data_IF_495770788463
#
_entry.id   IF_495770788463
#
_cell.length_a   1.000
_cell.length_b   1.000
_cell.length_c   1.000
_cell.angle_alpha   90.00
_cell.angle_beta   90.00
_cell.angle_gamma   90.00
#
_symmetry.space_group_name_H-M   'P 1'
#
loop_
_entity.id
_entity.type
_entity.pdbx_description
1 polymer ?
#
# COMPACT_ATOMS: atom_id res chain seq x y z
N UNK A 1 35.39 -3.60 31.61
CA UNK A 1 35.22 -2.81 30.91
C UNK A 1 34.29 -3.62 29.66
N UNK A 2 32.65 -3.58 30.15
CA UNK A 2 32.05 -4.17 28.56
C UNK A 2 32.15 -3.38 27.74
N UNK A 3 32.64 -4.14 26.56
CA UNK A 3 32.53 -3.16 25.29
C UNK A 3 31.98 -2.88 24.78
N UNK A 4 31.45 -2.00 24.52
CA UNK A 4 30.04 -0.73 24.37
C UNK A 4 29.85 -1.58 23.02
N UNK A 5 28.40 -1.81 22.69
CA UNK A 5 28.19 -2.49 21.35
C UNK A 5 28.51 -1.50 20.29
N UNK A 6 28.74 -2.62 18.76
CA UNK A 6 29.15 -2.31 17.68
C UNK A 6 27.88 -1.08 17.43
N UNK A 7 28.45 -0.27 16.35
CA UNK A 7 27.24 0.55 15.30
C UNK A 7 26.53 0.27 14.21
N UNK A 8 25.78 -0.40 14.78
CA UNK A 8 24.74 -1.22 13.74
C UNK A 8 24.28 -0.66 12.43
N UNK A 9 24.22 -0.70 11.61
CA UNK A 9 24.02 -0.51 9.82
C UNK A 9 22.11 -0.10 10.22
N UNK A 10 21.83 0.92 9.76
CA UNK A 10 20.20 1.58 9.68
C UNK A 10 19.68 0.42 9.15
N UNK A 11 18.29 0.23 9.64
CA UNK A 11 17.75 -1.13 8.49
C UNK A 11 16.33 -0.28 7.47
N UNK A 12 16.39 -0.65 6.28
CA UNK A 12 15.72 0.40 5.00
C UNK A 12 14.66 -0.75 4.71
N UNK A 13 13.97 -1.20 5.74
CA UNK A 13 12.60 -2.01 5.34
C UNK A 13 11.38 -1.08 5.60
N UNK A 14 11.56 0.35 5.56
CA UNK A 14 10.53 1.24 5.72
C UNK A 14 10.12 1.67 4.19
N UNK A 15 10.63 3.40 4.07
CA UNK A 15 10.23 3.52 2.55
C UNK A 15 11.10 4.38 2.04
N UNK A 16 11.80 4.79 0.88
CA UNK A 16 11.45 3.39 0.36
C UNK A 16 12.24 2.02 0.16
N UNK A 17 11.04 1.43 0.69
CA UNK A 17 12.05 -0.30 0.28
C UNK A 17 12.54 -0.92 -0.77
N UNK A 18 12.91 -1.66 -0.82
CA UNK A 18 13.10 -2.73 -2.18
C UNK A 18 12.15 -2.69 -3.22
N UNK A 19 12.51 -2.08 -4.44
CA UNK A 19 11.70 -1.92 -5.16
C UNK A 19 10.20 -1.62 -5.24
N UNK A 20 9.93 -0.60 -4.45
CA UNK A 20 8.69 0.11 -4.12
C UNK A 20 8.33 1.19 -5.05
N UNK A 21 7.27 1.19 -5.91
CA UNK A 21 7.01 2.41 -6.48
C UNK A 21 6.49 4.01 -5.84
N UNK A 22 7.81 4.90 -6.06
CA UNK A 22 7.78 6.30 -4.77
C UNK A 22 6.73 7.04 -6.28
N UNK A 23 5.43 7.65 -5.64
CA UNK A 23 4.47 8.16 -6.87
C UNK A 23 5.05 10.15 -5.77
N UNK A 24 5.77 9.88 -5.59
CA UNK A 24 6.22 11.62 -5.61
C UNK A 24 7.67 12.17 -5.95
N UNK A 25 7.81 13.15 -6.58
CA UNK A 25 9.29 13.32 -7.19
C UNK A 25 9.95 13.64 -5.88
N UNK A 26 9.42 14.16 -4.90
CA UNK A 26 10.21 14.38 -3.54
C UNK A 26 10.06 13.08 -2.30
N UNK A 27 10.06 11.95 -2.78
CA UNK A 27 10.06 10.32 -1.72
C UNK A 27 10.19 11.18 -0.11
N UNK A 28 9.81 10.77 0.92
CA UNK A 28 10.19 10.79 2.11
C UNK A 28 11.41 9.69 2.42
N UNK A 29 12.62 9.49 2.66
CA UNK A 29 13.25 8.40 2.87
C UNK A 29 13.37 8.17 4.21
N UNK A 30 13.22 7.02 4.91
CA UNK A 30 12.84 7.04 6.26
C UNK A 30 13.80 4.94 5.91
N UNK A 31 14.50 5.34 7.73
CA UNK A 31 14.72 3.59 8.01
C UNK A 31 14.93 3.70 9.48
N UNK A 32 14.96 2.76 9.81
CA UNK A 32 15.39 2.16 11.16
C UNK A 32 16.55 3.02 11.97
N UNK A 33 16.82 3.41 12.63
CA UNK A 33 17.94 4.23 13.43
C UNK A 33 18.79 2.84 13.68
N UNK A 34 20.12 3.06 14.27
CA UNK A 34 21.23 2.69 14.51
C UNK A 34 21.03 2.14 15.84
N UNK A 35 21.52 0.69 16.24
CA UNK A 35 21.92 0.58 17.74
C UNK A 35 23.08 0.54 18.07
N UNK A 36 23.52 0.49 19.29
CA UNK A 36 24.96 0.77 20.07
C UNK A 36 25.59 1.88 19.83
N UNK A 37 27.01 1.84 19.52
CA UNK A 37 27.82 3.53 19.20
C UNK A 37 27.62 4.10 20.27
N UNK A 38 28.10 5.63 20.24
CA UNK A 38 28.77 6.25 21.21
C UNK A 38 27.78 7.78 21.32
N UNK A 39 26.55 7.89 22.29
CA UNK A 39 25.77 9.04 22.44
C UNK A 39 25.28 8.77 21.02
N UNK A 40 24.31 10.10 20.89
CA UNK A 40 23.06 10.35 19.96
C UNK A 40 23.47 10.47 18.35
N UNK A 41 23.15 10.04 17.36
CA UNK A 41 23.69 9.60 16.09
C UNK A 41 23.39 10.71 14.85
N UNK A 42 23.94 10.55 13.90
CA UNK A 42 23.51 10.99 12.74
C UNK A 42 23.74 10.58 11.55
N UNK A 43 23.15 10.24 10.42
CA UNK A 43 22.96 9.50 9.59
C UNK A 43 23.66 10.64 7.99
N UNK A 44 24.35 9.91 6.91
CA UNK A 44 24.48 10.33 5.93
C UNK A 44 23.84 9.66 4.96
N UNK A 45 23.32 9.88 3.55
CA UNK A 45 21.87 9.63 3.07
C UNK A 45 22.76 9.89 1.36
N UNK A 46 22.41 8.68 0.79
CA UNK A 46 22.68 9.15 -0.75
C UNK A 46 22.09 8.37 -1.32
N UNK A 47 21.29 9.41 -2.46
CA UNK A 47 20.83 8.81 -3.62
C UNK A 47 21.19 9.08 -5.10
N UNK A 48 21.42 8.14 -5.88
CA UNK A 48 21.78 7.80 -7.33
C UNK A 48 20.93 6.91 -8.13
N UNK A 49 20.99 7.46 -9.35
CA UNK A 49 20.46 6.87 -10.56
C UNK A 49 21.49 5.56 -10.97
N UNK A 50 23.02 5.59 -10.51
CA UNK A 50 23.69 4.23 -10.13
C UNK A 50 24.09 3.17 -9.10
N UNK A 51 23.47 1.86 -8.71
CA UNK A 51 23.74 0.83 -7.76
C UNK A 51 25.35 1.23 -6.99
N UNK A 52 25.94 1.95 -7.95
CA UNK A 52 27.80 2.22 -7.27
C UNK A 52 27.97 3.38 -6.70
N UNK A 53 26.69 4.16 -7.05
CA UNK A 53 27.00 5.56 -6.29
C UNK A 53 28.20 6.28 -6.53
N UNK A 54 28.46 7.05 -7.66
CA UNK A 54 29.27 7.36 -8.34
C UNK A 54 29.12 8.15 -9.52
N UNK A 55 28.09 7.82 -9.71
CA UNK A 55 27.71 9.53 -10.57
C UNK A 55 27.94 11.08 -10.52
N UNK A 56 27.52 11.69 -11.87
CA UNK A 56 28.21 13.02 -11.16
C UNK A 56 26.18 13.83 -10.60
N UNK A 57 25.48 13.33 -10.61
CA UNK A 57 24.40 13.93 -10.41
C UNK A 57 23.58 13.12 -8.85
N UNK A 58 24.60 12.58 -8.61
CA UNK A 58 24.68 12.16 -7.19
C UNK A 58 24.33 12.97 -5.97
N UNK A 59 23.12 12.87 -5.30
CA UNK A 59 22.22 13.88 -3.82
C UNK A 59 22.76 12.81 -3.01
N UNK A 60 23.42 13.85 -1.77
CA UNK A 60 23.90 13.19 -0.80
C UNK A 60 23.38 14.45 0.38
N UNK A 61 22.77 13.99 1.54
CA UNK A 61 22.87 14.30 2.81
C UNK A 61 23.58 14.17 3.96
N UNK A 62 24.38 15.14 4.51
CA UNK A 62 25.06 14.61 5.24
C UNK A 62 24.54 15.06 6.93
N UNK A 63 24.80 14.65 7.70
CA UNK A 63 24.67 15.27 9.08
C UNK A 63 23.21 15.11 9.16
N UNK A 64 22.24 14.28 8.94
CA UNK A 64 20.58 14.03 9.32
C UNK A 64 20.67 13.31 10.63
N UNK A 65 20.19 14.49 11.34
CA UNK A 65 19.81 13.96 13.03
C UNK A 65 18.66 13.04 13.08
N UNK A 66 19.09 12.46 14.10
CA UNK A 66 17.95 11.53 14.62
C UNK A 66 17.05 12.17 14.85
N UNK A 67 15.68 11.48 13.91
CA UNK A 67 14.34 12.52 14.13
C UNK A 67 13.46 11.96 15.23
N UNK A 68 13.55 10.47 15.85
CA UNK A 68 12.72 10.23 16.63
C UNK A 68 13.62 9.19 17.29
N UNK A 69 12.98 8.02 18.06
CA UNK A 69 13.86 7.45 19.30
C UNK A 69 14.08 5.66 18.14
N UNK A 70 12.97 5.69 17.45
CA UNK A 70 12.91 4.22 16.50
C UNK A 70 13.44 4.59 15.08
N UNK A 71 13.39 5.97 14.53
CA UNK A 71 13.42 5.76 13.18
C UNK A 71 13.85 7.18 12.83
N UNK A 72 14.54 7.53 11.70
CA UNK A 72 14.99 8.92 10.90
C UNK A 72 14.53 8.71 9.81
N UNK A 73 13.85 10.62 9.70
CA UNK A 73 12.94 10.61 8.28
C UNK A 73 13.80 11.48 7.67
N UNK A 74 13.85 12.07 6.09
CA UNK A 74 14.68 12.44 5.17
C UNK A 74 13.83 13.32 4.51
N UNK A 75 12.99 13.92 4.23
CA UNK A 75 12.28 14.44 2.72
C UNK A 75 13.20 14.58 1.88
N UNK A 76 13.29 14.33 0.49
CA UNK A 76 13.82 14.46 -0.76
C UNK A 76 13.80 16.41 -1.17
N UNK A 77 14.31 16.98 -0.87
CA UNK A 77 14.39 18.75 -1.28
C UNK A 77 14.09 19.18 -2.67
N UNK A 78 12.97 20.18 -2.03
CA UNK A 78 12.56 20.74 -3.47
C UNK A 78 13.51 20.86 -4.76
N UNK A 79 14.76 21.20 -3.97
CA UNK A 79 15.92 21.48 -4.94
C UNK A 79 16.50 20.27 -5.76
N UNK A 80 16.54 19.02 -4.78
CA UNK A 80 16.90 17.89 -5.14
C UNK A 80 15.83 16.61 -5.94
N UNK A 81 14.53 17.34 -6.13
CA UNK A 81 13.58 16.65 -7.10
C UNK A 81 13.74 15.82 -7.87
N UNK A 82 13.40 14.32 -7.95
CA UNK A 82 13.66 13.44 -8.39
C UNK A 82 12.92 13.59 -9.69
N UNK A 83 13.60 12.68 -11.45
CA UNK A 83 12.85 12.06 -11.83
C UNK A 83 12.12 11.85 -12.58
N UNK A 84 11.25 11.50 -12.92
CA UNK A 84 9.94 10.43 -13.57
C UNK A 84 10.65 9.24 -14.15
N UNK A 85 10.25 7.93 -14.18
CA UNK A 85 9.99 7.26 -15.04
C UNK A 85 11.34 6.60 -14.74
N UNK A 86 11.62 6.69 -13.86
CA UNK A 86 13.53 6.27 -13.68
C UNK A 86 13.58 5.63 -11.79
N UNK A 87 14.49 4.25 -11.75
CA UNK A 87 14.90 3.90 -10.76
C UNK A 87 15.93 4.70 -10.51
N UNK A 88 16.19 4.69 -9.13
CA UNK A 88 16.90 5.08 -7.98
C UNK A 88 17.95 4.24 -6.87
N UNK A 89 18.41 4.33 -6.99
CA UNK A 89 19.54 3.44 -5.48
C UNK A 89 19.62 4.95 -4.44
N UNK A 90 19.23 4.23 -3.31
CA UNK A 90 19.67 4.95 -2.30
C UNK A 90 20.21 4.19 -1.21
N UNK A 91 21.20 5.01 -0.11
CA UNK A 91 22.15 4.26 0.80
C UNK A 91 21.80 5.06 2.35
N UNK A 92 21.68 4.22 2.92
CA UNK A 92 22.47 5.23 4.60
C UNK A 92 23.17 4.50 5.49
N UNK A 93 23.83 5.69 6.01
CA UNK A 93 25.10 4.88 6.80
C UNK A 93 25.06 6.15 8.38
N UNK A 94 25.20 5.04 9.33
CA UNK A 94 25.29 5.78 10.69
C UNK A 94 26.59 6.41 11.17
N UNK A 95 26.68 7.29 11.45
CA UNK A 95 27.60 8.00 12.16
C UNK A 95 27.37 8.05 13.84
N UNK A 96 28.60 7.95 14.79
CA UNK A 96 28.43 8.64 16.38
C UNK A 96 28.97 9.50 16.23
N UNK A 97 29.12 10.35 17.84
CA UNK A 97 29.82 11.54 17.98
C UNK A 97 31.39 11.37 17.95
N UNK A 98 31.83 10.14 17.91
CA UNK A 98 33.15 9.62 17.85
C UNK A 98 33.54 9.22 16.43
N UNK A 99 32.83 9.25 15.63
CA UNK A 99 33.14 9.79 14.10
C UNK A 99 32.96 8.08 13.87
N UNK A 100 32.96 7.02 14.27
CA UNK A 100 32.53 5.81 14.24
C UNK A 100 31.39 5.45 13.06
N UNK A 101 31.39 5.20 12.35
CA UNK A 101 30.71 4.70 11.11
C UNK A 101 30.40 3.12 11.06
N UNK A 102 29.08 2.94 10.67
CA UNK A 102 28.13 1.35 10.46
C UNK A 102 28.70 1.80 8.76
N UNK A 103 28.64 0.06 8.07
CA UNK A 103 28.49 -0.47 6.83
C UNK A 103 27.29 0.45 6.68
N UNK A 104 27.19 0.65 5.52
CA UNK A 104 25.91 0.96 4.41
C UNK A 104 24.91 0.05 4.34
N UNK A 105 23.37 0.60 4.56
CA UNK A 105 22.60 0.06 3.77
C UNK A 105 21.80 0.80 2.73
N UNK A 106 21.75 -0.17 1.76
CA UNK A 106 21.32 0.22 0.63
C UNK A 106 19.94 -0.75 0.14
N UNK A 107 19.02 0.48 -0.91
CA UNK A 107 18.13 -0.19 -1.05
C UNK A 107 17.77 0.96 -2.86
N UNK A 108 16.30 0.22 -3.46
CA UNK A 108 16.37 0.99 -4.84
C UNK A 108 14.33 0.73 -4.71
N UNK A 109 14.14 1.85 -5.63
CA UNK A 109 12.87 2.09 -5.66
C UNK A 109 12.87 2.99 -6.97
N UNK A 110 11.56 2.80 -7.67
CA UNK A 110 11.37 3.39 -8.77
C UNK A 110 10.53 4.91 -8.92
N UNK A 111 10.70 5.85 -9.32
CA UNK A 111 9.67 6.88 -9.70
C UNK A 111 8.68 6.93 -10.50
N UNK A 112 7.34 6.79 -10.26
CA UNK A 112 6.36 6.79 -11.19
C UNK A 112 5.60 7.86 -10.78
N UNK A 113 5.11 9.10 -11.50
CA UNK A 113 4.34 9.99 -11.10
C UNK A 113 3.05 10.02 -12.28
N UNK A 114 3.82 9.59 -13.27
CA UNK A 114 2.91 9.96 -14.58
C UNK A 114 1.16 8.65 -14.17
N UNK A 115 1.42 7.51 -14.23
CA UNK A 115 0.96 6.37 -14.26
C UNK A 115 0.02 6.23 -13.29
N UNK A 116 0.47 7.24 -11.77
CA UNK A 116 -0.33 7.46 -10.61
C UNK A 116 -0.83 8.87 -10.92
N UNK A 117 -1.03 9.41 -11.35
CA UNK A 117 -2.13 10.61 -11.96
C UNK A 117 -3.51 10.26 -11.75
N UNK A 118 -3.40 8.94 -12.82
CA UNK A 118 -4.71 8.61 -13.15
C UNK A 118 -5.54 7.20 -12.70
N UNK A 119 -6.42 6.79 -13.03
CA UNK A 119 -6.96 5.15 -13.43
C UNK A 119 -6.33 4.60 -14.28
N UNK A 120 -5.68 3.17 -13.64
CA UNK A 120 -4.74 1.99 -14.16
C UNK A 120 -5.12 2.23 -15.85
N UNK A 121 -6.82 2.40 -16.15
CA UNK A 121 -7.12 1.87 -17.77
C UNK A 121 -6.85 0.18 -17.78
N UNK A 122 -7.05 -0.59 -16.79
CA UNK A 122 -6.56 -1.69 -16.65
C UNK A 122 -7.57 -2.39 -15.48
N UNK A 123 -8.65 -3.33 -15.90
CA UNK A 123 -9.22 -4.22 -14.74
C UNK A 123 -8.71 -5.62 -14.74
N UNK A 124 -8.67 -6.25 -13.45
CA UNK A 124 -8.45 -7.75 -12.79
C UNK A 124 -9.15 -8.54 -13.94
N UNK A 125 -8.50 -10.07 -14.17
CA UNK A 125 -9.10 -10.58 -14.85
C UNK A 125 -8.98 -11.97 -13.74
N UNK A 126 -10.42 -12.49 -13.87
CA UNK A 126 -10.55 -13.66 -12.85
C UNK A 126 -9.68 -15.04 -13.08
N UNK A 127 -9.25 -15.29 -12.36
CA UNK A 127 -8.75 -16.92 -13.02
C UNK A 127 -9.52 -17.83 -12.25
N UNK A 128 -10.20 -19.06 -13.17
CA UNK A 128 -10.96 -20.10 -12.99
C UNK A 128 -9.81 -21.40 -12.12
N UNK A 129 -9.06 -21.57 -12.77
CA UNK A 129 -8.15 -22.75 -12.55
C UNK A 129 -6.79 -22.31 -12.41
N UNK A 130 -5.85 -23.27 -11.15
CA UNK A 130 -4.60 -23.15 -11.16
C UNK A 130 -3.79 -24.20 -10.96
N UNK A 131 -3.17 -24.70 -11.60
CA UNK A 131 -2.11 -26.05 -11.70
C UNK A 131 -0.76 -25.65 -11.85
N UNK A 132 0.18 -26.14 -10.95
CA UNK A 132 1.80 -26.31 -10.84
C UNK A 132 1.91 -27.54 -11.24
N UNK A 133 3.31 -27.42 -11.82
CA UNK A 133 3.88 -28.85 -12.38
C UNK A 133 4.37 -29.80 -11.15
N UNK A 134 4.22 -29.30 -9.99
CA UNK A 134 4.90 -30.21 -8.92
C UNK A 134 4.54 -28.72 -7.51
N UNK A 135 4.25 -29.33 -6.26
CA UNK A 135 4.67 -28.24 -5.40
C UNK A 135 3.25 -28.35 -4.52
N UNK A 136 2.71 -27.61 -3.47
CA UNK A 136 1.15 -27.33 -3.17
C UNK A 136 0.90 -26.34 -2.53
N UNK A 137 -0.29 -25.79 -2.26
CA UNK A 137 -0.51 -24.83 -2.11
C UNK A 137 -0.96 -23.39 -3.67
N UNK A 138 -0.64 -24.38 -4.66
CA UNK A 138 -0.97 -23.70 -5.68
C UNK A 138 -2.04 -22.39 -6.08
N UNK A 139 -2.83 -23.01 -5.77
CA UNK A 139 -4.72 -21.99 -5.82
C UNK A 139 -4.82 -20.56 -4.57
N UNK A 140 -3.58 -20.70 -3.88
CA UNK A 140 -3.61 -19.46 -3.14
C UNK A 140 -2.65 -18.36 -3.43
N UNK A 141 -1.91 -18.70 -4.38
CA UNK A 141 -1.55 -17.83 -5.79
C UNK A 141 -2.36 -16.61 -6.18
N UNK A 142 -3.52 -16.96 -6.40
CA UNK A 142 -4.76 -16.00 -6.94
C UNK A 142 -5.83 -15.93 -5.62
N UNK A 143 -5.82 -16.08 -4.62
CA UNK A 143 -7.04 -16.21 -3.79
C UNK A 143 -6.25 -14.51 -3.44
N UNK A 144 -7.39 -13.88 -3.48
CA UNK A 144 -7.16 -12.58 -3.02
C UNK A 144 -7.69 -11.57 -1.69
N UNK A 145 -7.95 -13.22 -0.52
CA UNK A 145 -8.72 -12.97 0.37
C UNK A 145 -7.31 -13.06 1.86
N UNK A 146 -6.23 -14.01 1.48
CA UNK A 146 -5.02 -13.96 2.01
C UNK A 146 -3.92 -12.34 0.93
N UNK A 147 -3.97 -11.31 1.61
CA UNK A 147 -2.48 -10.64 0.99
C UNK A 147 -1.46 -11.23 0.13
N UNK A 148 -0.95 -12.40 0.20
CA UNK A 148 -0.21 -13.00 -0.73
C UNK A 148 0.67 -13.08 0.47
N UNK A 149 0.98 -12.86 2.05
CA UNK A 149 1.91 -12.69 3.10
C UNK A 149 2.29 -14.16 3.68
N UNK A 150 1.20 -15.20 3.78
CA UNK A 150 1.47 -16.03 5.01
C UNK A 150 0.85 -17.34 4.03
N UNK A 151 0.31 -17.46 2.67
CA UNK A 151 0.21 -18.52 1.89
C UNK A 151 0.52 -17.81 0.05
N UNK A 152 1.76 -19.39 -0.07
CA UNK A 152 2.41 -19.11 -1.03
C UNK A 152 2.44 -20.56 -1.73
N UNK A 153 2.86 -20.26 -3.05
CA UNK A 153 2.66 -21.82 -3.70
C UNK A 153 4.54 -22.04 -3.90
N UNK A 154 5.01 -22.94 -3.73
CA UNK A 154 6.21 -23.23 -3.99
C UNK A 154 6.71 -24.73 -4.40
N UNK A 155 7.02 -24.83 -5.65
CA UNK A 155 7.70 -26.17 -5.92
C UNK A 155 8.31 -27.19 -5.20
N UNK A 156 8.01 -28.33 -5.58
CA UNK A 156 8.61 -29.62 -4.88
C UNK A 156 10.19 -29.50 -4.11
N UNK A 157 11.10 -29.13 -3.80
CA UNK A 157 12.54 -29.39 -3.55
C UNK A 157 12.93 -30.20 -3.66
N UNK A 158 14.51 -30.54 -3.74
CA UNK A 158 14.85 -29.87 -4.50
C UNK A 158 14.50 -30.51 -5.81
N UNK A 159 14.00 -29.55 -6.65
CA UNK A 159 13.09 -29.74 -8.13
C UNK A 159 13.85 -29.99 -9.33
N UNK A 160 13.22 -30.24 -10.13
CA UNK A 160 13.53 -30.48 -11.90
C UNK A 160 14.07 -28.83 -11.78
N UNK A 161 15.16 -28.67 -13.29
CA UNK A 161 15.66 -27.73 -13.27
C UNK A 161 14.43 -26.67 -14.03
N UNK A 162 13.40 -27.18 -14.36
CA UNK A 162 12.08 -26.61 -14.99
C UNK A 162 11.47 -26.61 -14.24
N UNK A 163 10.15 -25.61 -14.06
CA UNK A 163 9.15 -25.66 -13.10
C UNK A 163 8.09 -24.65 -14.15
N UNK A 164 6.82 -25.08 -13.95
CA UNK A 164 5.67 -24.14 -14.81
C UNK A 164 4.20 -23.95 -13.53
N UNK A 165 3.55 -22.94 -13.79
CA UNK A 165 2.00 -22.71 -13.00
C UNK A 165 1.18 -22.00 -14.07
N UNK A 166 0.29 -22.91 -14.67
CA UNK A 166 -0.54 -23.08 -15.71
C UNK A 166 -1.87 -21.97 -14.76
N UNK A 167 -2.92 -21.47 -15.61
CA UNK A 167 -4.01 -20.51 -15.04
C UNK A 167 -5.36 -20.69 -16.54
N UNK A 168 -6.05 -21.12 -16.08
CA UNK A 168 -6.93 -21.53 -16.92
C UNK A 168 -8.35 -20.45 -16.49
N UNK A 169 -8.25 -19.58 -17.50
CA UNK A 169 -9.55 -18.31 -17.26
C UNK A 169 -10.82 -18.71 -17.85
N UNK A 170 -10.71 -19.95 -17.92
CA UNK A 170 -12.42 -20.42 -18.74
C UNK A 170 -13.12 -20.40 -19.70
N UNK A 171 -12.10 -19.03 -20.51
CA UNK A 171 -13.39 -18.85 -21.57
C UNK A 171 -11.69 -18.20 -22.18
N UNK A 172 -11.77 -17.35 -23.37
CA UNK A 172 -10.73 -16.71 -23.83
C UNK A 172 -11.23 -15.37 -23.59
N UNK A 173 -10.09 -14.82 -22.91
CA UNK A 173 -10.10 -13.10 -22.49
C UNK A 173 -8.29 -12.31 -22.95
N UNK A 174 -8.89 -11.39 -22.53
CA UNK A 174 -7.37 -10.15 -23.27
C UNK A 174 -7.20 -9.61 -22.31
N UNK A 175 -5.30 -9.92 -22.26
CA UNK A 175 -4.41 -9.69 -20.95
C UNK A 175 -3.27 -9.04 -21.38
N UNK A 176 -2.92 -7.86 -20.80
CA UNK A 176 -1.39 -6.73 -21.63
C UNK A 176 -0.95 -6.66 -20.13
N UNK A 177 -1.45 -6.82 -18.83
CA UNK A 177 -0.59 -6.76 -17.75
C UNK A 177 -0.42 -7.86 -16.94
N UNK A 178 0.65 -8.34 -16.11
CA UNK A 178 0.76 -8.81 -15.00
C UNK A 178 1.38 -8.52 -13.71
N UNK A 179 0.71 -8.44 -13.13
CA UNK A 179 1.49 -8.08 -11.41
C UNK A 179 2.30 -9.64 -10.92
N UNK A 180 3.61 -9.88 -10.03
CA UNK A 180 3.62 -10.82 -9.42
C UNK A 180 4.29 -10.61 -8.13
N UNK A 181 4.49 -11.52 -7.13
CA UNK A 181 5.07 -11.39 -5.61
C UNK A 181 5.98 -12.77 -5.44
N UNK A 182 6.90 -13.00 -5.10
CA UNK A 182 7.96 -13.52 -4.74
C UNK A 182 7.92 -13.64 -3.25
N UNK A 183 8.95 -14.72 -2.95
CA UNK A 183 9.55 -14.69 -1.53
C UNK A 183 9.50 -13.60 -1.29
N UNK A 184 8.84 -12.86 0.68
CA UNK A 184 9.19 -11.45 0.96
C UNK A 184 10.59 -11.81 1.81
N UNK A 185 10.92 -13.22 2.07
CA UNK A 185 11.97 -13.66 3.10
C UNK A 185 13.20 -13.39 2.89
N UNK A 186 13.78 -12.16 2.17
CA UNK A 186 14.95 -12.04 1.21
C UNK A 186 14.95 -12.93 0.20
N UNK A 187 16.34 -12.61 -0.63
CA UNK A 187 16.72 -12.99 -2.37
C UNK A 187 16.26 -15.00 -2.36
N UNK A 188 16.11 -15.66 -1.57
CA UNK A 188 15.71 -16.81 -1.59
C UNK A 188 14.32 -16.95 -2.06
N UNK A 189 14.44 -18.34 -2.90
CA UNK A 189 12.92 -18.25 -3.46
C UNK A 189 12.62 -17.57 -4.84
N UNK A 190 13.23 -16.41 -5.09
CA UNK A 190 13.09 -15.54 -6.08
C UNK A 190 12.87 -16.08 -7.34
N UNK A 191 12.01 -15.83 -8.31
CA UNK A 191 12.47 -15.83 -9.32
C UNK A 191 13.21 -15.33 -10.22
N UNK A 192 14.36 -16.15 -11.16
CA UNK A 192 15.41 -15.01 -11.89
C UNK A 192 15.58 -15.07 -13.48
N UNK A 193 15.22 -16.31 -13.41
CA UNK A 193 14.85 -16.68 -15.39
C UNK A 193 13.02 -17.21 -15.63
N UNK A 194 12.59 -16.43 -16.02
CA UNK A 194 11.27 -17.24 -16.47
C UNK A 194 10.91 -16.24 -17.54
N UNK A 195 9.51 -17.03 -18.64
CA UNK A 195 9.11 -16.93 -19.18
C UNK A 195 7.30 -17.03 -19.23
N UNK A 196 6.46 -15.97 -20.03
CA UNK A 196 5.30 -16.16 -19.81
C UNK A 196 4.99 -17.09 -21.26
N UNK A 197 4.26 -18.13 -20.88
CA UNK A 197 3.90 -18.53 -22.56
C UNK A 197 1.94 -18.62 -22.03
N UNK A 198 1.66 -18.37 -23.58
CA UNK A 198 0.14 -18.45 -23.77
C UNK A 198 -0.47 -19.70 -24.25
N UNK A 199 -1.48 -19.98 -24.36
CA UNK A 199 -2.28 -21.28 -25.38
C UNK A 199 -3.69 -21.13 -25.09
N UNK A 200 -4.42 -21.79 -26.06
CA UNK A 200 -5.70 -21.82 -26.51
C UNK A 200 -5.99 -22.78 -26.40
N UNK A 201 -5.36 -23.75 -26.34
CA UNK A 201 -5.65 -25.60 -26.21
C UNK A 201 -5.14 -25.73 -24.66
N UNK A 202 -4.55 -25.30 -24.16
CA UNK A 202 -3.90 -25.93 -22.66
C UNK A 202 -2.62 -26.82 -23.17
N UNK A 203 -2.57 -27.69 -24.36
CA UNK A 203 -1.75 -28.31 -24.82
C UNK A 203 -0.48 -27.77 -26.14
N UNK A 204 -0.64 -26.36 -27.04
CA UNK A 204 0.44 -25.83 -27.72
C UNK A 204 0.45 -24.81 -26.79
N UNK A 205 1.80 -24.43 -26.10
CA UNK A 205 2.45 -23.24 -25.74
C UNK A 205 3.19 -22.35 -26.80
N UNK A 206 2.68 -20.86 -26.82
CA UNK A 206 4.11 -19.99 -27.35
C UNK A 206 4.43 -18.97 -26.39
N UNK A 207 6.04 -18.80 -26.59
CA UNK A 207 5.85 -17.70 -25.72
C UNK A 207 5.85 -16.36 -26.09
N UNK A 208 5.54 -15.58 -24.58
CA UNK A 208 4.94 -13.67 -25.03
C UNK A 208 6.55 -13.56 -24.84
N UNK A 209 7.30 -13.24 -26.27
CA UNK A 209 8.50 -12.67 -26.20
C UNK A 209 8.90 -11.72 -24.94
N UNK A 210 8.08 -10.68 -24.89
CA UNK A 210 8.38 -9.65 -24.55
C UNK A 210 8.35 -9.85 -22.67
N UNK A 211 8.08 -11.13 -22.55
CA UNK A 211 7.66 -11.30 -21.12
C UNK A 211 9.17 -11.91 -20.32
N UNK A 212 9.71 -12.46 -21.62
CA UNK A 212 11.50 -13.14 -21.13
C UNK A 212 12.21 -12.04 -20.41
N UNK A 213 12.22 -13.00 -18.87
CA UNK A 213 13.06 -12.26 -17.89
C UNK A 213 14.29 -12.91 -17.35
N UNK A 214 15.62 -12.21 -17.32
CA UNK A 214 16.36 -13.03 -16.92
C UNK A 214 17.44 -12.60 -15.80
N UNK A 215 17.99 -13.00 -15.36
CA UNK A 215 18.80 -12.55 -13.89
C UNK A 215 17.74 -11.56 -12.97
N UNK A 216 16.70 -11.70 -12.75
CA UNK A 216 15.85 -10.98 -12.15
C UNK A 216 16.21 -10.89 -10.60
N UNK A 217 16.16 -9.78 -9.86
CA UNK A 217 16.92 -9.72 -8.59
C UNK A 217 15.59 -9.10 -7.87
N UNK A 218 14.37 -9.04 -8.20
CA UNK A 218 13.41 -8.78 -6.71
C UNK A 218 12.05 -9.35 -7.26
N UNK A 219 11.68 -9.66 -5.96
CA UNK A 219 10.10 -10.61 -5.45
C UNK A 219 9.05 -9.92 -6.56
N UNK A 220 8.98 -8.56 -6.59
CA UNK A 220 7.83 -8.16 -6.93
C UNK A 220 7.79 -7.56 -8.74
N UNK A 221 7.35 -8.38 -9.99
CA UNK A 221 7.24 -8.01 -11.27
C UNK A 221 5.93 -7.43 -11.85
N UNK A 222 6.45 -6.31 -12.27
CA UNK A 222 4.95 -5.81 -13.08
C UNK A 222 5.55 -5.80 -14.73
N UNK A 223 4.79 -6.92 -15.27
CA UNK A 223 5.45 -7.13 -17.08
C UNK A 223 4.24 -6.73 -17.86
N UNK A 224 4.40 -5.35 -18.30
CA UNK A 224 3.42 -4.80 -19.43
C UNK A 224 4.14 -5.39 -20.98
N UNK A 225 3.08 -5.91 -21.65
CA UNK A 225 3.07 -6.19 -22.96
C UNK A 225 1.99 -6.02 -23.63
N UNK A 226 2.31 -6.24 -25.42
CA UNK A 226 1.21 -6.39 -26.06
C UNK A 226 -0.13 -7.10 -25.79
N UNK A 227 -1.06 -6.83 -26.18
CA UNK A 227 -2.29 -7.49 -25.90
C UNK A 227 -2.20 -8.62 -25.94
N UNK A 228 -2.50 -9.70 -25.53
CA UNK A 228 -2.75 -11.21 -26.00
C UNK A 228 -3.84 -11.69 -25.32
N UNK A 229 -4.93 -12.31 -26.50
CA UNK A 229 -6.16 -13.08 -26.83
C UNK A 229 -5.79 -14.28 -26.76
N UNK A 230 -6.20 -15.20 -25.18
CA UNK A 230 -5.51 -16.55 -25.00
C UNK A 230 -6.97 -16.84 -23.98
N UNK A 231 -6.58 -18.23 -23.68
CA UNK A 231 -7.71 -19.38 -22.30
C UNK A 231 -6.55 -19.33 -21.43
N UNK A 232 -5.32 -19.80 -21.68
CA UNK A 232 -5.05 -20.49 -21.00
C UNK A 232 -3.45 -19.09 -20.58
N UNK A 233 -2.72 -18.92 -19.85
CA UNK A 233 -1.05 -18.52 -19.54
C UNK A 233 -0.39 -19.34 -18.67
N UNK A 234 0.99 -19.68 -18.88
CA UNK A 234 1.65 -20.57 -17.61
C UNK A 234 2.48 -19.26 -17.45
N UNK A 235 3.75 -18.89 -16.38
CA UNK A 235 4.52 -18.94 -16.58
C UNK A 235 5.48 -20.17 -16.37
N UNK A 236 6.73 -19.88 -17.10
CA UNK A 236 7.72 -21.30 -17.24
C UNK A 236 9.21 -20.57 -16.57
N UNK A 237 9.80 -21.42 -15.74
CA UNK A 237 10.83 -20.76 -14.73
C UNK A 237 11.86 -22.00 -14.88
N UNK A 238 13.28 -21.22 -15.31
CA UNK A 238 14.02 -21.69 -15.44
C UNK A 238 15.50 -21.48 -14.90
N UNK A 239 15.17 -20.71 -13.90
CA UNK A 239 16.22 -20.22 -12.41
C UNK A 239 15.80 -19.51 -11.44
N UNK A 240 15.96 -19.77 -10.00
CA UNK A 240 15.84 -19.02 -9.15
C UNK A 240 17.18 -18.38 -7.99
N UNK A 241 16.45 -18.21 -6.88
CA UNK A 241 17.61 -18.27 -5.83
C UNK A 241 17.12 -18.67 -4.65
N UNK A 242 18.13 -19.61 -3.87
CA UNK A 242 18.14 -20.62 -3.16
C UNK A 242 17.32 -21.90 -3.35
N UNK A 243 16.79 -22.41 -2.81
CA UNK A 243 16.17 -23.61 -2.40
C UNK A 243 15.00 -24.08 -3.81
N UNK A 244 14.03 -23.52 -3.83
CA UNK A 244 13.01 -23.69 -5.00
C UNK A 244 12.34 -22.29 -5.05
N UNK A 245 11.52 -22.42 -6.41
CA UNK A 245 11.10 -21.17 -6.83
C UNK A 245 10.19 -21.11 -6.05
N UNK A 246 9.30 -19.35 -5.34
CA UNK A 246 7.88 -19.26 -4.46
C UNK A 246 7.38 -18.54 -5.42
N UNK A 247 6.39 -18.47 -5.59
CA UNK A 247 5.33 -17.30 -5.96
C UNK A 247 4.05 -17.38 -4.80
N UNK A 248 4.08 -15.77 -4.24
CA UNK A 248 3.44 -16.00 -3.48
C UNK A 248 2.23 -14.88 -4.20
N UNK A 249 1.95 -14.17 -5.16
CA UNK A 249 0.70 -13.84 -5.59
C UNK A 249 0.71 -13.21 -7.02
N UNK A 250 -0.18 -13.22 -8.06
CA UNK A 250 -0.51 -12.88 -9.30
C UNK A 250 -1.42 -12.59 -9.49
N UNK A 251 -1.54 -11.44 -10.27
CA UNK A 251 -2.58 -10.82 -10.83
C UNK A 251 -2.64 -10.23 -12.20
N UNK A 252 -3.79 -10.71 -12.78
CA UNK A 252 -3.47 -10.46 -14.20
C UNK A 252 -5.06 -9.13 -14.72
N UNK A 253 -4.21 -8.41 -15.78
CA UNK A 253 -4.79 -7.38 -15.84
C UNK A 253 -5.29 -7.11 -17.95
N UNK A 254 -6.55 -6.97 -17.84
CA UNK A 254 -6.65 -6.48 -19.56
C UNK A 254 -7.26 -4.81 -19.13
N UNK A 255 -7.01 -4.30 -20.30
CA UNK A 255 -7.51 -2.84 -20.98
C UNK A 255 -8.74 -2.65 -20.57
N UNK A 256 -9.20 -1.87 -19.79
CA UNK A 256 -10.74 -1.56 -19.33
C UNK A 256 -10.99 -0.59 -18.43
N UNK A 257 -12.63 -0.06 -18.19
CA UNK A 257 -12.67 0.88 -16.95
C UNK A 257 -13.89 0.08 -16.09
N UNK A 258 -13.56 -0.24 -15.06
CA UNK A 258 -14.93 -0.13 -14.12
C UNK A 258 -16.30 0.36 -14.82
N UNK A 259 -17.17 -0.81 -14.18
CA UNK A 259 -18.23 -0.89 -14.51
C UNK A 259 -18.77 0.34 -14.00
N UNK A 260 -20.03 0.65 -14.24
CA UNK A 260 -20.60 1.99 -13.42
C UNK A 260 -22.15 1.16 -12.77
N UNK A 261 -21.77 1.18 -11.70
CA UNK A 261 -22.89 0.23 -10.62
C UNK A 261 -23.81 0.98 -10.51
N UNK A 262 -25.54 -0.12 -10.27
CA UNK A 262 -26.79 0.69 -9.72
C UNK A 262 -26.39 1.46 -8.90
N UNK A 263 -26.80 2.16 -8.83
CA UNK A 263 -26.96 3.28 -7.29
C UNK A 263 -28.50 2.93 -6.54
N UNK A 264 -28.38 2.97 -5.34
CA UNK A 264 -29.67 2.96 -4.19
C UNK A 264 -30.70 4.36 -4.97
N UNK A 265 -31.99 4.09 -4.73
CA UNK A 265 -32.56 5.28 -5.14
C UNK A 265 -32.90 6.22 -4.03
N UNK A 266 -32.27 5.56 -3.05
CA UNK A 266 -32.14 6.76 -1.81
C UNK A 266 -30.96 7.05 -1.70
N UNK A 267 -31.01 8.03 -0.86
CA UNK A 267 -29.83 8.91 -0.76
C UNK A 267 -28.71 8.10 0.39
N UNK A 268 -27.29 8.06 0.02
CA UNK A 268 -26.34 6.97 0.12
C UNK A 268 -24.64 7.13 -0.10
N UNK A 269 -24.03 6.45 0.38
CA UNK A 269 -22.63 6.82 0.72
C UNK A 269 -21.96 5.11 -0.17
N UNK A 270 -21.04 6.04 -1.00
CA UNK A 270 -20.61 4.66 -1.40
C UNK A 270 -18.79 4.96 -0.45
N UNK A 271 -18.61 3.53 -0.27
CA UNK A 271 -17.34 2.98 0.42
C UNK A 271 -16.93 2.29 -0.54
N UNK A 272 -15.39 2.29 -0.62
CA UNK A 272 -14.65 1.69 -1.70
C UNK A 272 -13.48 1.14 -0.20
N UNK A 273 -13.70 -0.18 -0.81
CA UNK A 273 -13.31 -1.28 -0.67
C UNK A 273 -11.63 -1.57 -0.68
N UNK A 274 -10.87 -1.29 0.56
CA UNK A 274 -9.40 -1.27 0.46
C UNK A 274 -8.84 -2.36 1.04
N UNK A 275 -9.38 -3.41 1.09
CA UNK A 275 -8.66 -4.76 1.52
C UNK A 275 -8.72 -5.48 -0.02
N UNK A 276 -7.48 -6.02 0.11
CA UNK A 276 -7.15 -7.05 -0.69
C UNK A 276 -8.44 -6.96 -2.26
N UNK A 277 -8.91 -8.19 -1.56
CA UNK A 277 -10.21 -8.71 -2.31
C UNK A 277 -11.39 -7.87 -2.47
N UNK A 278 -11.20 -6.33 -2.12
CA UNK A 278 -11.88 -5.19 -2.37
C UNK A 278 -13.35 -5.13 -1.15
N UNK A 279 -13.05 -5.79 -0.10
CA UNK A 279 -14.23 -5.95 0.74
C UNK A 279 -13.92 -4.80 2.02
N UNK A 280 -14.73 -4.90 2.99
CA UNK A 280 -14.40 -3.55 4.08
C UNK A 280 -14.17 -4.88 5.24
N UNK A 281 -13.28 -4.65 6.57
CA UNK A 281 -13.10 -5.16 7.59
C UNK A 281 -13.98 -5.38 8.69
N UNK A 282 -14.52 -3.89 8.36
CA UNK A 282 -15.30 -3.45 9.91
C UNK A 282 -16.83 -3.50 9.82
N UNK A 283 -17.37 -4.18 9.17
CA UNK A 283 -19.05 -4.05 9.04
C UNK A 283 -19.24 -2.50 8.51
N UNK A 284 -18.56 -2.14 7.71
CA UNK A 284 -18.35 -0.76 7.70
C UNK A 284 -20.04 0.00 7.00
N UNK A 285 -20.41 -0.71 6.34
CA UNK A 285 -21.57 -0.23 5.26
C UNK A 285 -22.57 -0.72 6.64
N UNK A 286 -22.63 -1.42 6.73
CA UNK A 286 -24.25 -1.82 8.74
C UNK A 286 -23.54 -0.89 9.24
N UNK A 287 -22.37 -0.42 9.81
CA UNK A 287 -22.19 0.46 10.41
C UNK A 287 -22.78 2.28 10.29
N UNK A 288 -22.34 2.22 8.66
CA UNK A 288 -23.28 3.30 7.89
C UNK A 288 -24.76 3.61 7.89
N UNK A 289 -25.50 2.84 8.01
CA UNK A 289 -26.76 2.04 7.76
C UNK A 289 -27.44 2.44 9.04
N UNK A 290 -26.88 1.93 10.37
CA UNK A 290 -27.11 1.99 11.42
C UNK A 290 -26.97 3.85 12.41
N UNK A 291 -26.52 4.66 11.33
CA UNK A 291 -26.54 5.74 12.20
C UNK A 291 -27.82 6.62 12.38
N UNK A 292 -28.93 6.03 11.81
CA UNK A 292 -30.02 6.49 11.92
C UNK A 292 -30.55 7.80 10.75
N UNK A 293 -29.90 7.98 9.79
CA UNK A 293 -29.23 9.14 8.98
C UNK A 293 -30.13 9.07 7.70
N UNK A 294 -31.00 7.87 7.65
CA UNK A 294 -31.76 7.28 6.51
C UNK A 294 -30.54 6.95 5.28
N UNK A 295 -29.56 7.19 5.68
CA UNK A 295 -28.56 6.42 4.48
C UNK A 295 -28.51 5.21 3.92
N UNK A 296 -28.21 5.00 2.47
CA UNK A 296 -27.36 3.49 1.68
C UNK A 296 -26.33 3.23 1.93
N UNK A 297 -25.91 2.53 1.88
CA UNK A 297 -24.55 1.79 0.96
C UNK A 297 -24.58 0.86 -0.39
N UNK A 298 -23.16 2.04 -0.96
CA UNK A 298 -22.80 1.05 -2.32
C UNK A 298 -21.58 1.01 -2.06
N UNK A 299 -21.06 -0.27 -2.09
CA UNK A 299 -19.21 -0.66 -1.42
C UNK A 299 -19.17 -1.17 -3.18
N UNK A 300 -17.77 -0.75 -3.54
CA UNK A 300 -17.10 -1.11 -5.19
C UNK A 300 -15.53 -1.27 -4.30
N UNK A 301 -14.62 -1.96 -5.00
CA UNK A 301 -13.41 -2.46 -4.74
C UNK A 301 -12.35 -0.80 -5.20
N UNK A 302 -11.31 -1.17 -4.48
CA UNK A 302 -10.73 -0.20 -4.52
C UNK A 302 -10.34 0.24 -6.94
N UNK A 303 -9.76 -1.45 -6.93
CA UNK A 303 -9.11 -1.34 -8.17
C UNK A 303 -10.56 -1.21 -9.29
N UNK A 304 -11.84 -0.90 -8.84
CA UNK A 304 -12.60 -0.50 -9.62
C UNK A 304 -13.31 0.69 -9.25
N UNK A 305 -12.88 1.94 -8.62
CA UNK A 305 -12.84 2.79 -8.47
C UNK A 305 -12.41 4.29 -9.52
N UNK A 306 -12.89 4.52 -10.16
CA UNK A 306 -12.45 6.06 -10.92
C UNK A 306 -13.15 7.66 -10.67
N UNK A 307 -12.17 8.27 -11.30
CA UNK A 307 -13.17 9.67 -11.35
C UNK A 307 -14.55 9.60 -12.02
N UNK A 308 -13.89 8.95 -13.96
CA UNK A 308 -14.97 8.63 -14.79
C UNK A 308 -16.51 7.52 -14.10
N UNK A 309 -15.34 6.41 -13.32
CA UNK A 309 -16.87 5.64 -12.92
C UNK A 309 -18.00 6.67 -11.98
N UNK A 310 -17.28 7.66 -11.20
CA UNK A 310 -17.71 8.16 -10.34
C UNK A 310 -18.68 9.38 -11.04
N UNK A 311 -18.17 9.91 -11.88
CA UNK A 311 -18.96 10.84 -13.15
C UNK A 311 -19.88 10.67 -13.88
N UNK A 312 -19.58 9.31 -14.06
CA UNK A 312 -21.14 8.71 -15.37
C UNK A 312 -21.96 8.06 -14.02
N UNK A 313 -22.27 7.87 -12.61
CA UNK A 313 -23.17 7.65 -11.49
C UNK A 313 -24.37 8.16 -11.73
N UNK A 314 -25.70 7.55 -12.25
CA UNK A 314 -26.88 7.64 -12.20
C UNK A 314 -27.38 9.12 -11.21
N UNK A 315 -27.18 8.73 -9.47
CA UNK A 315 -27.44 9.34 -8.60
C UNK A 315 -25.65 9.60 -8.32
N UNK A 316 -25.76 11.10 -7.90
CA UNK A 316 -24.30 10.93 -6.90
C UNK A 316 -24.39 10.72 -5.19
N UNK A 317 -23.44 10.02 -4.81
CA UNK A 317 -23.57 9.71 -3.28
C UNK A 317 -23.40 11.03 -2.39
N UNK A 318 -23.81 10.86 -1.27
CA UNK A 318 -23.32 12.27 -0.32
C UNK A 318 -22.38 11.90 0.32
N UNK A 319 -21.55 10.77 0.38
CA UNK A 319 -20.17 10.84 0.78
C UNK A 319 -19.41 9.69 0.11
N UNK A 320 -18.04 10.03 -0.06
CA UNK A 320 -17.33 8.79 -0.39
C UNK A 320 -16.89 8.14 1.01
N UNK A 321 -16.50 7.15 1.57
CA UNK A 321 -15.47 6.59 2.69
C UNK A 321 -14.68 5.43 2.02
N UNK A 322 -13.69 5.90 2.09
CA UNK A 322 -12.14 4.94 1.95
C UNK A 322 -11.76 4.17 3.18
N UNK A 323 -12.46 2.95 3.07
CA UNK A 323 -11.93 2.28 4.24
C UNK A 323 -10.53 1.53 4.43
N UNK A 324 -10.41 1.20 5.70
CA UNK A 324 -9.27 0.38 5.84
C UNK A 324 -8.48 -0.81 5.13
N UNK A 325 -7.81 -1.43 5.70
CA UNK A 325 -6.54 -2.31 4.61
C UNK A 325 -6.26 -3.17 6.47
N UNK A 326 -5.85 -4.59 6.00
CA UNK A 326 -5.54 -5.15 7.15
C UNK A 326 -4.33 -5.97 6.72
N UNK A 327 -3.99 -5.49 5.43
CA UNK A 327 -2.57 -5.83 4.72
C UNK A 327 -1.30 -5.28 4.98
N UNK A 328 -0.21 -5.35 4.75
CA UNK A 328 1.12 -4.87 3.98
C UNK A 328 0.67 -4.45 2.48
N UNK A 329 -0.32 -3.21 2.48
CA UNK A 329 -0.67 -2.67 1.12
C UNK A 329 0.46 -2.19 -0.03
N UNK A 330 1.47 -1.47 0.76
CA UNK A 330 3.02 -1.70 -0.08
C UNK A 330 3.71 -2.98 -0.65
N UNK A 331 3.12 -3.95 -0.01
CA UNK A 331 3.30 -5.36 -0.80
C UNK A 331 2.64 -5.44 -2.20
N UNK A 332 0.77 -4.59 -2.08
CA UNK A 332 0.05 -4.82 -3.46
C UNK A 332 0.29 -4.02 -4.79
N UNK A 333 -0.22 -4.39 -5.42
CA UNK A 333 -0.51 -3.14 -6.95
C UNK A 333 -1.09 -2.08 -6.64
N UNK A 334 0.40 -1.20 -5.96
CA UNK A 334 0.14 0.03 -5.52
C UNK A 334 -0.85 0.94 -6.53
N UNK A 335 -0.88 0.72 -7.74
CA UNK A 335 -1.46 1.30 -9.11
C UNK A 335 -2.67 1.45 -9.00
N UNK A 336 -3.08 0.52 -8.33
CA UNK A 336 -4.64 -0.33 -7.91
C UNK A 336 -5.68 0.81 -7.20
N UNK A 337 -4.80 2.26 -6.62
CA UNK A 337 -5.38 3.05 -5.35
C UNK A 337 -5.33 4.88 -6.49
N UNK A 338 -4.82 4.22 -7.57
CA UNK A 338 -4.86 5.36 -8.61
C UNK A 338 -6.05 6.08 -8.91
N UNK A 339 -7.29 5.60 -9.47
CA UNK A 339 -8.67 5.87 -8.72
C UNK A 339 -9.16 6.85 -7.88
N UNK A 340 -8.58 6.06 -6.61
CA UNK A 340 -8.97 6.80 -5.56
C UNK A 340 -8.16 7.90 -5.48
N UNK A 341 -6.81 7.93 -5.44
CA UNK A 341 -6.49 9.19 -5.47
C UNK A 341 -6.64 10.31 -6.66
N UNK A 342 -6.70 10.02 -7.63
CA UNK A 342 -7.98 11.00 -9.10
C UNK A 342 -9.04 11.44 -7.97
N UNK A 343 -10.00 10.86 -7.30
CA UNK A 343 -11.25 11.02 -6.74
C UNK A 343 -10.85 11.66 -5.95
N UNK A 344 -9.47 11.81 -4.69
CA UNK A 344 -9.31 12.60 -3.61
C UNK A 344 -8.76 14.04 -4.12
N UNK A 345 -7.96 14.40 -5.10
CA UNK A 345 -7.59 15.37 -5.64
C UNK A 345 -8.63 16.32 -6.47
N UNK A 346 -9.67 15.61 -7.73
CA UNK A 346 -10.82 15.96 -8.41
C UNK A 346 -11.89 16.00 -8.27
N UNK A 347 -12.34 15.35 -6.67
CA UNK A 347 -13.94 15.27 -6.24
C UNK A 347 -14.04 16.61 -5.58
N UNK A 348 -15.52 17.12 -5.64
CA UNK A 348 -15.98 18.07 -4.31
C UNK A 348 -17.13 16.85 -3.88
N UNK A 349 -17.35 15.79 -3.66
CA UNK A 349 -18.19 14.88 -2.85
C UNK A 349 -17.13 14.73 -1.81
N UNK A 350 -18.08 14.98 -0.79
CA UNK A 350 -17.19 14.88 0.88
C UNK A 350 -16.64 13.32 0.65
N UNK A 351 -15.67 13.79 1.59
CA UNK A 351 -14.69 11.79 1.18
C UNK A 351 -14.14 12.25 3.13
N UNK A 352 -14.32 10.46 3.91
CA UNK A 352 -13.94 10.16 4.68
C UNK A 352 -12.75 9.59 4.74
N UNK A 353 -11.36 9.65 4.99
CA UNK A 353 -10.77 8.30 4.77
C UNK A 353 -10.38 7.58 6.42
N UNK A 354 -10.39 6.17 6.07
CA UNK A 354 -10.14 5.28 7.53
C UNK A 354 -8.94 4.62 7.41
N UNK A 355 -8.14 4.70 8.34
CA UNK A 355 -7.09 3.88 8.75
C UNK A 355 -6.03 3.59 7.07
N UNK A 356 -6.14 2.80 6.49
CA UNK A 356 -5.39 2.89 5.00
C UNK A 356 -6.12 3.75 4.45
N UNK A 357 -7.24 4.50 4.42
CA UNK A 357 -7.90 5.11 3.48
C UNK A 357 -7.68 6.18 3.70
N UNK A 358 -7.30 7.13 5.21
CA UNK A 358 -6.65 8.07 5.64
C UNK A 358 -5.06 8.21 4.85
N UNK A 359 -4.53 7.14 5.11
CA UNK A 359 -3.21 7.01 4.09
C UNK A 359 -3.26 7.28 2.79
N UNK A 360 -4.22 7.30 2.07
CA UNK A 360 -4.39 6.88 0.42
C UNK A 360 -5.07 8.45 0.17
N UNK A 361 -5.56 9.52 1.44
CA UNK A 361 -5.75 10.66 1.30
C UNK A 361 -4.66 11.76 1.27
N UNK A 362 -3.47 10.99 1.87
CA UNK A 362 -2.18 11.55 2.19
C UNK A 362 -1.13 11.41 1.44
N UNK A 363 -1.13 9.34 0.33
CA UNK A 363 -0.60 9.32 -0.69
C UNK A 363 -1.19 10.52 -1.96
N UNK A 364 -2.36 10.87 -2.64
CA UNK A 364 -3.03 11.05 -3.76
C UNK A 364 -1.91 12.91 -3.83
N UNK A 365 -1.66 13.13 -2.60
CA UNK A 365 -0.59 14.36 -2.22
C UNK A 365 1.21 14.12 -1.92
N UNK A 366 1.46 12.66 -2.58
CA UNK A 366 2.54 12.70 -2.83
C UNK A 366 3.51 12.15 -1.13
N UNK A 367 2.68 12.47 -0.51
CA UNK A 367 3.43 11.68 1.05
C UNK A 367 3.60 10.04 0.57
N UNK A 368 4.77 9.96 0.14
CA UNK A 368 4.74 8.36 0.77
C UNK A 368 5.07 8.05 2.08
N UNK A 369 3.87 7.44 2.84
CA UNK A 369 4.26 6.64 4.04
C UNK A 369 5.48 6.97 4.88
N UNK A 370 5.22 7.04 6.78
CA UNK A 370 5.64 5.73 7.05
C UNK A 370 5.91 6.60 8.53
N UNK A 371 5.20 5.34 9.76
CA UNK A 371 5.71 4.91 10.70
C UNK A 371 5.22 3.98 11.22
N UNK A 372 6.43 2.79 10.54
CA UNK A 372 5.96 1.85 11.06
C UNK A 372 5.84 1.33 12.79
N UNK A 373 4.49 0.79 13.11
CA UNK A 373 4.12 0.74 14.59
C UNK A 373 4.34 -0.53 14.80
N UNK A 374 4.97 -1.71 13.68
CA UNK A 374 5.09 -2.79 14.35
C UNK A 374 3.63 -3.51 13.88
N UNK A 375 4.09 -4.81 13.15
CA UNK A 375 3.15 -5.37 12.79
C UNK A 375 2.43 -6.41 13.98
N UNK A 376 1.25 -6.08 14.64
CA UNK A 376 0.30 -6.98 15.18
C UNK A 376 -0.80 -7.45 13.94
N UNK A 377 -0.73 -8.93 13.71
CA UNK A 377 -1.93 -9.23 13.60
C UNK A 377 -3.01 -9.46 14.35
N UNK A 378 -3.67 -8.66 13.76
CA UNK A 378 -5.11 -8.12 14.80
C UNK A 378 -6.20 -8.80 14.44
N UNK A 379 -6.41 -9.88 13.26
CA UNK A 379 -7.57 -10.81 13.50
C UNK A 379 -6.88 -11.87 14.29
N UNK A 380 -5.72 -12.30 15.35
CA UNK A 380 -5.48 -12.52 16.57
C UNK A 380 -5.68 -12.42 17.93
N UNK A 381 -5.62 -10.69 17.71
CA UNK A 381 -5.91 -10.37 19.12
C UNK A 381 -7.31 -10.16 19.72
N UNK A 382 -7.12 -10.21 20.79
CA UNK A 382 -8.44 -10.06 21.39
C UNK A 382 -8.54 -8.44 22.16
N UNK A 383 -8.90 -7.73 21.07
CA UNK A 383 -9.40 -6.10 21.08
C UNK A 383 -9.24 -6.11 22.67
N UNK A 384 -9.89 -6.24 23.82
CA UNK A 384 -9.91 -5.83 25.13
C UNK A 384 -8.67 -6.21 26.27
N UNK A 385 -7.82 -6.85 25.48
CA UNK A 385 -6.91 -7.42 26.93
C UNK A 385 -5.07 -7.61 26.55
N UNK A 386 -4.88 -6.71 25.29
CA UNK A 386 -3.72 -6.45 25.25
C UNK A 386 -2.62 -5.02 24.81
N UNK A 387 -3.48 -3.77 24.54
CA UNK A 387 -2.28 -2.40 24.98
C UNK A 387 -2.87 -1.84 25.95
N UNK A 388 -2.13 -1.06 26.35
CA UNK A 388 -2.32 0.31 26.92
C UNK A 388 -3.36 1.18 26.13
N UNK A 389 -4.92 1.85 26.86
CA UNK A 389 -5.56 2.60 25.77
C UNK A 389 -4.97 3.58 26.11
N UNK A 390 -4.20 3.97 24.01
CA UNK A 390 -3.84 5.45 24.26
C UNK A 390 -4.74 6.49 24.40
N UNK A 391 -4.51 7.55 24.50
CA UNK A 391 -5.19 8.81 24.65
C UNK A 391 -4.97 10.06 23.33
N UNK A 392 -6.58 9.49 23.09
CA UNK A 392 -5.86 10.31 21.74
C UNK A 392 -6.77 12.26 21.25
N UNK A 393 -5.61 12.66 22.14
CA UNK A 393 -5.77 14.45 21.54
C UNK A 393 -6.56 14.99 20.53
N UNK A 394 -7.48 15.87 20.81
CA UNK A 394 -8.02 16.34 19.98
C UNK A 394 -7.37 18.00 19.47
N UNK A 395 -7.01 18.66 18.74
CA UNK A 395 -6.37 19.88 18.29
C UNK A 395 -6.90 21.02 18.29
N UNK A 396 -8.51 20.33 17.39
CA UNK A 396 -9.36 21.38 17.05
C UNK A 396 -10.86 21.19 17.64
N UNK A 397 -10.81 21.41 19.12
CA UNK A 397 -11.98 21.41 19.50
C UNK A 397 -13.15 21.99 18.82
N UNK A 398 -13.41 23.01 18.71
CA UNK A 398 -14.33 23.52 18.11
C UNK A 398 -14.42 23.10 16.27
N UNK A 399 -14.18 22.11 16.45
CA UNK A 399 -14.30 21.34 14.90
C UNK A 399 -15.77 20.15 15.38
N UNK A 400 -16.71 20.32 14.21
CA UNK A 400 -17.93 19.56 14.25
C UNK A 400 -17.58 18.10 14.00
N UNK A 401 -16.62 17.84 13.73
CA UNK A 401 -16.30 16.53 13.28
C UNK A 401 -16.42 15.40 14.82
N UNK A 402 -15.71 16.44 15.70
CA UNK A 402 -15.57 16.07 17.23
C UNK A 402 -16.88 16.52 18.21
N UNK A 403 -17.95 17.06 17.74
CA UNK A 403 -19.07 16.92 18.34
C UNK A 403 -19.31 15.40 19.24
N UNK A 404 -19.35 15.89 20.84
CA UNK A 404 -19.96 14.78 21.75
C UNK A 404 -18.76 13.64 21.80
N UNK A 405 -17.83 13.84 21.50
CA UNK A 405 -16.39 13.13 21.53
C UNK A 405 -15.54 13.53 22.89
N UNK A 406 -15.44 13.01 23.71
CA UNK A 406 -14.37 13.50 24.78
C UNK A 406 -13.07 14.28 24.40
N UNK A 407 -12.58 15.07 24.77
CA UNK A 407 -10.89 15.27 24.69
C UNK A 407 -10.23 14.14 25.09
N UNK A 408 -9.14 14.03 24.81
CA UNK A 408 -8.54 12.74 25.39
C UNK A 408 -8.96 11.22 25.31
N UNK A 409 -9.87 11.13 24.08
CA UNK A 409 -10.83 9.91 23.98
C UNK A 409 -9.74 8.87 23.60
N UNK A 410 -10.51 7.70 23.86
CA UNK A 410 -10.06 6.48 23.78
C UNK A 410 -10.66 5.43 22.11
N UNK A 411 -10.26 5.36 21.53
CA UNK A 411 -10.62 4.58 20.32
C UNK A 411 -9.94 2.89 19.97
N UNK A 412 -10.30 2.07 18.99
CA UNK A 412 -9.40 0.99 18.84
C UNK A 412 -8.11 1.14 17.64
N UNK A 413 -7.43 0.82 17.87
CA UNK A 413 -6.20 1.59 17.10
C UNK A 413 -5.44 0.36 16.29
N UNK A 414 -5.99 -0.13 14.98
CA UNK A 414 -5.41 -1.09 14.59
C UNK A 414 -4.72 -1.21 12.90
N UNK A 415 -3.80 -0.87 12.91
CA UNK A 415 -2.72 -0.42 12.28
C UNK A 415 -1.02 -0.71 12.37
N UNK A 416 -0.94 -1.31 11.46
CA UNK A 416 0.47 -1.38 11.28
C UNK A 416 1.66 -0.15 11.28
N UNK A 417 0.85 1.06 10.44
CA UNK A 417 1.50 1.93 9.38
C UNK A 417 0.29 3.19 9.92
N UNK A 418 1.07 4.51 10.36
CA UNK A 418 0.49 5.85 10.36
C UNK A 418 0.97 6.76 9.77
N UNK A 419 0.82 7.93 9.44
CA UNK A 419 1.45 9.12 8.28
C UNK A 419 2.49 9.54 9.25
N UNK A 420 3.85 9.71 8.91
CA UNK A 420 5.23 10.51 9.13
C UNK A 420 4.67 11.26 8.62
N UNK A 421 4.46 12.08 8.08
CA UNK A 421 4.35 13.42 6.96
C UNK A 421 3.22 13.88 6.54
N UNK A 422 3.02 14.51 7.30
CA UNK A 422 1.55 15.02 6.65
C UNK A 422 1.52 16.22 5.51
N UNK A 423 0.19 15.84 3.90
CA UNK A 423 0.66 16.93 3.27
C UNK A 423 0.21 18.39 2.99
N UNK A 424 0.73 19.23 3.02
CA UNK A 424 0.32 21.08 3.13
C UNK A 424 -1.10 21.29 2.61
N UNK A 425 -1.83 20.04 2.18
CA UNK A 425 -3.17 20.18 1.98
C UNK A 425 -4.22 20.02 3.45
N UNK A 426 -3.67 19.38 4.81
CA UNK A 426 -4.12 19.20 5.40
C UNK A 426 -3.72 19.93 6.74
N UNK A 427 -4.56 19.55 7.73
CA UNK A 427 -3.99 20.10 9.01
C UNK A 427 -4.12 18.74 10.27
N UNK A 428 -3.29 18.53 10.74
CA UNK A 428 -3.93 18.22 12.31
C UNK A 428 -4.85 18.20 13.03
N UNK A 429 -5.57 17.35 13.00
CA UNK A 429 -6.57 17.57 14.27
C UNK A 429 -6.34 17.03 15.15
N UNK A 430 -6.11 15.47 15.35
CA UNK A 430 -6.20 14.81 16.31
C UNK A 430 -4.58 14.46 16.46
N UNK A 431 -4.14 13.59 17.60
CA UNK A 431 -2.58 13.02 17.19
C UNK A 431 -2.61 12.44 18.74
N UNK A 432 -2.07 11.56 19.40
CA UNK A 432 -1.61 10.17 20.47
C UNK A 432 -0.02 10.09 20.21
N UNK A 433 0.93 11.44 19.48
CA UNK A 433 2.09 10.84 19.46
C UNK A 433 2.41 10.23 18.26
N UNK A 434 1.45 10.20 17.57
CA UNK A 434 1.16 10.48 16.24
C UNK A 434 0.09 10.89 15.44
N UNK A 435 -0.14 10.96 14.25
CA UNK A 435 -0.85 11.81 13.41
C UNK A 435 -2.83 10.63 13.42
N UNK A 436 -3.29 11.06 14.23
CA UNK A 436 -5.05 10.60 14.43
C UNK A 436 -5.46 10.48 13.57
N UNK A 437 -5.45 12.42 13.25
CA UNK A 437 -7.17 12.51 12.23
C UNK A 437 -6.24 13.89 11.71
N UNK A 438 -6.59 13.79 10.51
CA UNK A 438 -6.29 15.28 9.50
C UNK A 438 -7.69 15.82 8.47
N UNK A 439 -7.66 16.86 8.46
CA UNK A 439 -9.05 17.42 7.70
C UNK A 439 -8.49 18.59 6.82
N UNK A 440 -8.68 18.09 5.60
CA UNK A 440 -8.29 18.97 4.35
C UNK A 440 -8.87 20.84 4.58
N UNK A 441 -7.79 21.48 4.18
CA UNK A 441 -7.97 22.68 4.63
C UNK A 441 -9.09 23.69 3.95
N UNK A 442 -9.00 23.01 2.68
CA UNK A 442 -10.70 23.67 1.16
C UNK A 442 -11.61 22.94 0.84
N UNK A 443 -11.35 21.31 1.40
CA UNK A 443 -12.06 20.56 0.89
C UNK A 443 -12.85 19.55 1.97
N UNK A 444 -14.11 19.33 2.06
CA UNK A 444 -15.10 18.74 3.32
C UNK A 444 -14.33 17.33 3.44
N UNK A 445 -13.13 17.12 3.13
CA UNK A 445 -12.28 15.76 3.82
C UNK A 445 -11.82 15.71 4.97
N UNK A 446 -11.98 14.29 5.87
CA UNK A 446 -11.50 13.75 7.16
C UNK A 446 -10.78 12.71 6.75
N UNK A 447 -9.71 12.79 7.63
CA UNK A 447 -9.17 11.22 7.40
C UNK A 447 -9.14 10.72 9.28
N UNK A 448 -9.44 9.85 9.74
CA UNK A 448 -9.05 8.94 10.59
C UNK A 448 -8.33 8.21 11.27
N UNK A 449 -6.98 7.93 11.83
CA UNK A 449 -6.62 6.56 11.73
C UNK A 449 -6.88 5.44 12.90
N UNK A 450 -7.64 5.63 13.90
CA UNK A 450 -8.12 5.03 14.48
C UNK A 450 -9.71 4.34 14.26
N UNK A 451 -10.17 3.76 14.36
CA UNK A 451 -11.70 2.58 14.01
C UNK A 451 -12.80 2.94 14.56
N UNK A 452 -13.70 3.82 14.66
CA UNK A 452 -14.98 3.88 15.29
C UNK A 452 -15.76 3.32 14.81
N UNK A 453 -15.82 2.39 14.12
CA UNK A 453 -16.87 1.79 13.41
C UNK A 453 -16.76 0.44 14.16
N UNK A 454 -15.71 0.18 14.85
CA UNK A 454 -15.66 -1.47 15.95
C UNK A 454 -16.07 -1.00 17.05
N UNK A 455 -17.01 -2.50 17.22
CA UNK A 455 -17.57 -2.54 18.85
C UNK A 455 -16.32 -2.36 19.81
N UNK A 456 -16.64 -1.39 20.64
CA UNK A 456 -15.64 -2.01 22.03
C UNK A 456 -16.24 -1.46 23.28
N UNK A 457 -16.24 -1.65 24.47
CA UNK A 457 -16.91 -0.69 25.52
C UNK A 457 -15.84 0.77 25.64
N UNK A 458 -14.78 0.46 25.06
CA UNK A 458 -13.73 1.48 25.40
C UNK A 458 -14.04 2.61 24.40
N UNK A 459 -14.70 1.95 23.36
CA UNK A 459 -14.71 2.86 21.99
C UNK A 459 -15.32 4.52 22.36
N UNK A 460 -15.10 5.91 22.44
CA UNK A 460 -15.53 6.99 22.66
C UNK A 460 -15.70 7.66 21.60
N UNK A 461 -14.66 7.46 20.32
CA UNK A 461 -14.89 7.88 18.76
C UNK A 461 -15.96 7.40 18.17
N UNK A 462 -17.28 6.71 18.59
CA UNK A 462 -18.10 6.05 18.00
C UNK A 462 -18.69 7.62 16.98
N UNK A 463 -19.01 8.70 18.11
CA UNK A 463 -19.75 10.00 17.15
C UNK A 463 -19.10 10.23 15.64
N UNK A 464 -18.14 10.16 15.12
CA UNK A 464 -16.77 10.42 14.34
C UNK A 464 -17.60 10.05 13.36
N UNK A 465 -17.86 9.30 12.73
CA UNK A 465 -18.66 8.91 11.57
C UNK A 465 -19.88 9.53 11.25
N UNK A 466 -20.95 9.49 12.18
CA UNK A 466 -21.62 10.10 12.06
C UNK A 466 -21.61 11.71 12.20
N UNK A 467 -21.08 12.13 12.71
CA UNK A 467 -20.63 13.55 12.41
C UNK A 467 -20.25 13.94 11.07
N UNK A 468 -19.44 13.32 10.52
CA UNK A 468 -18.96 13.39 8.75
C UNK A 468 -20.38 13.31 8.23
N UNK A 469 -21.08 12.22 8.05
CA UNK A 469 -21.97 12.05 7.70
C UNK A 469 -23.53 13.24 7.61
N UNK A 470 -23.53 13.89 8.57
CA UNK A 470 -23.89 15.01 9.07
C UNK A 470 -23.42 16.34 8.06
N UNK A 471 -22.72 16.26 8.25
CA UNK A 471 -21.46 17.51 7.54
C UNK A 471 -22.10 17.20 5.81
N UNK A 472 -21.69 15.87 5.43
CA UNK A 472 -21.81 15.92 3.86
C UNK A 472 -23.54 15.99 3.22
N UNK A 473 -24.46 15.78 4.40
CA UNK A 473 -25.74 15.98 4.40
C UNK A 473 -25.94 17.27 4.30
N UNK A 474 -25.63 18.24 4.98
CA UNK A 474 -25.72 19.44 5.11
C UNK A 474 -24.78 20.20 3.90
N UNK A 475 -23.99 19.60 3.42
CA UNK A 475 -23.33 20.35 1.93
C UNK A 475 -24.10 20.07 1.02
N UNK A 476 -24.78 18.74 0.85
CA UNK A 476 -25.74 18.46 -0.21
C UNK A 476 -27.18 19.15 0.12
N UNK A 477 -28.01 19.65 0.71
CA UNK A 477 -29.03 20.51 0.64
C UNK A 477 -28.34 22.01 0.73
#
# INVERSE_FOLDING_TARGET
>A
KMSKPNLTSPRLENNPKLDIIATNKQPLLSFFNSQGGHGQRYYNIQLDTNPKFNSKNKISYNKVPESSEFMTQKLVEKKDRLKDNRRYFWRVQAVDPKGNKSVWSSSRFFIDTKSDDHFMNLVRVPVKEVVASSGSNVKNITDWDDPGENSFWQSTPPGSETHWVKFDFGKKVDISRIWMLSSLNGPDNWLKDFVWQKSTDGKRWTDITSTKTKNNDTFRNILDFNLVKTRYLRIFITGWHGYAPQINEIVFYSPGKPKIPQTPNKDYVLVVGNQHNGFTFSELADHIEKTGLGLKTLVVPRYEVSLEMLTKLKRKPVAIVLSGNNADYPLQPMFEYNGEFEIIRESDIPILGICCGMQMLAGAYGSTYIRSMGWSDISSMNLETHKPLTKIKIKKKADPIFKDIPNNFTAPEVHGWAIGHVPEQYDVIADSGYVQAIKHKTKLIYGKQFHAEIKASYNQGVPFIKNFLKLALDKKN
#
